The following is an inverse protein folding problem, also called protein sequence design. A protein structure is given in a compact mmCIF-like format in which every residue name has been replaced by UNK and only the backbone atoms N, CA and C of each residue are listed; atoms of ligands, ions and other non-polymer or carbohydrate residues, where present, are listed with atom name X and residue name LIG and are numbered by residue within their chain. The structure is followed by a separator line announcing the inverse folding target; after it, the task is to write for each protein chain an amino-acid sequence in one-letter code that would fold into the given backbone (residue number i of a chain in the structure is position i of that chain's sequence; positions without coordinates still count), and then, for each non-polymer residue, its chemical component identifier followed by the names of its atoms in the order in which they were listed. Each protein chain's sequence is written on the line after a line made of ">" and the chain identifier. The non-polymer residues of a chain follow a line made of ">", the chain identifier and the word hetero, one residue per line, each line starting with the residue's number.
data_IF_397045734725
#
_entry.id   IF_397045734725
#
_cell.length_a   1.000
_cell.length_b   1.000
_cell.length_c   1.000
_cell.angle_alpha   90.00
_cell.angle_beta   90.00
_cell.angle_gamma   90.00
#
_symmetry.space_group_name_H-M   'P 1'
#
loop_
_entity.id
_entity.type
_entity.pdbx_description
1 polymer ?
#
# COMPACT_ATOMS: atom_id res chain seq x y z
N UNK A 1 -25.07 7.63 7.84
CA UNK A 1 -23.61 7.77 7.67
C UNK A 1 -23.60 9.13 6.63
N UNK A 2 -22.70 9.95 8.06
CA UNK A 2 -21.84 10.74 7.05
C UNK A 2 -21.37 11.04 5.66
N UNK A 3 -21.67 11.08 4.30
CA UNK A 3 -21.00 10.98 2.84
C UNK A 3 -19.53 11.75 3.06
N UNK A 4 -18.55 11.31 4.16
CA UNK A 4 -17.34 11.43 4.00
C UNK A 4 -16.37 11.43 3.08
N UNK A 5 -15.92 12.56 2.57
CA UNK A 5 -15.24 12.58 0.97
C UNK A 5 -14.05 11.53 0.88
N UNK A 6 -14.80 11.17 -0.34
CA UNK A 6 -13.80 9.96 -0.79
C UNK A 6 -12.09 10.06 -0.86
N UNK A 7 -10.95 9.45 -0.22
CA UNK A 7 -9.75 9.46 0.02
C UNK A 7 -9.46 9.93 -1.07
N UNK A 8 -8.12 11.15 -1.54
CA UNK A 8 -7.58 11.62 -2.31
C UNK A 8 -6.12 11.12 -2.07
N UNK A 9 -5.48 10.94 -3.82
CA UNK A 9 -3.94 11.09 -3.63
C UNK A 9 -3.26 11.90 -1.86
N UNK A 10 -3.54 13.07 -2.49
CA UNK A 10 -2.92 13.45 -0.67
C UNK A 10 -3.45 13.39 0.28
N UNK A 11 -4.39 12.19 0.50
CA UNK A 11 -4.83 12.06 1.96
C UNK A 11 -4.19 10.65 2.26
N UNK A 12 -3.44 9.93 1.30
CA UNK A 12 -3.14 8.51 1.38
C UNK A 12 -1.91 8.65 2.18
N UNK A 13 -0.85 9.65 2.68
CA UNK A 13 0.42 9.79 3.24
C UNK A 13 -0.18 9.82 4.97
N UNK A 14 -1.23 10.64 4.94
CA UNK A 14 -1.84 10.49 6.32
C UNK A 14 -2.57 9.38 6.61
N UNK A 15 -3.03 8.41 6.64
CA UNK A 15 -3.63 7.41 6.24
C UNK A 15 -2.89 6.38 6.93
N UNK A 16 -1.74 6.20 6.13
CA UNK A 16 -0.05 5.28 6.74
C UNK A 16 0.17 5.64 7.81
N UNK A 17 0.35 6.76 7.85
CA UNK A 17 0.90 7.32 9.26
C UNK A 17 0.09 7.29 10.10
N UNK A 18 -1.54 7.02 10.03
CA UNK A 18 -2.25 7.07 11.48
C UNK A 18 -2.41 6.04 11.45
N UNK A 19 -1.90 4.32 10.32
CA UNK A 19 -2.48 3.42 10.68
C UNK A 19 -1.62 2.66 11.49
N UNK A 20 0.22 2.98 10.82
CA UNK A 20 1.39 3.16 11.69
C UNK A 20 1.71 3.40 13.42
N UNK A 21 0.45 4.43 13.48
CA UNK A 21 0.69 5.17 14.55
C UNK A 21 -0.45 4.15 15.56
N UNK A 22 -1.31 3.85 15.26
CA UNK A 22 -2.28 2.81 15.76
C UNK A 22 -1.96 1.40 15.95
N UNK A 23 -1.03 1.07 15.06
CA UNK A 23 -0.32 -0.34 15.68
C UNK A 23 1.03 -0.33 16.21
N UNK A 24 1.47 0.45 16.74
CA UNK A 24 2.50 1.43 17.33
C UNK A 24 3.03 0.36 18.78
N UNK A 25 1.91 0.32 19.22
CA UNK A 25 1.80 -0.51 20.54
C UNK A 25 2.13 -2.04 20.42
N UNK A 26 2.06 -2.43 19.26
CA UNK A 26 1.90 -4.15 18.61
C UNK A 26 3.35 -4.19 18.67
N UNK A 27 4.42 -3.49 18.53
CA UNK A 27 5.65 -4.01 18.19
C UNK A 27 5.98 -4.57 16.95
N UNK A 28 5.27 -4.40 16.13
CA UNK A 28 4.92 -4.62 14.73
C UNK A 28 6.43 -3.50 13.78
N UNK A 29 6.93 -4.24 13.10
CA UNK A 29 8.18 -3.17 12.47
C UNK A 29 7.76 -3.06 11.14
N UNK A 30 7.06 -2.05 11.21
CA UNK A 30 6.21 -1.23 10.31
C UNK A 30 6.77 0.02 10.13
N UNK A 31 8.22 -0.21 9.49
CA UNK A 31 9.18 1.01 9.48
C UNK A 31 8.91 1.81 7.81
N UNK A 32 8.31 1.33 6.92
CA UNK A 32 8.35 1.80 5.56
C UNK A 32 9.33 1.27 5.11
N UNK A 33 9.97 0.13 5.12
CA UNK A 33 10.98 -0.54 4.62
C UNK A 33 10.57 -1.56 3.50
N UNK A 34 11.34 -1.96 2.82
CA UNK A 34 10.37 -3.07 1.98
C UNK A 34 10.32 -4.36 2.49
N UNK A 35 11.46 -4.65 3.99
CA UNK A 35 11.02 -5.89 4.72
C UNK A 35 9.79 -5.95 5.26
N UNK A 36 9.53 -4.86 5.85
CA UNK A 36 7.77 -4.58 6.28
C UNK A 36 6.81 -5.30 5.34
N UNK A 37 7.39 -5.29 4.26
CA UNK A 37 5.65 -5.64 3.02
C UNK A 37 5.84 -7.41 3.67
N UNK A 38 6.23 -7.78 4.33
CA UNK A 38 6.28 -9.67 5.17
C UNK A 38 5.23 -9.00 6.37
N UNK A 39 5.57 -8.18 6.81
CA UNK A 39 4.67 -8.41 8.13
C UNK A 39 2.91 -7.96 7.81
N UNK A 40 3.50 -6.87 6.49
CA UNK A 40 1.72 -6.87 5.93
C UNK A 40 1.25 -7.89 5.60
N UNK A 41 1.59 -8.93 4.53
CA UNK A 41 1.74 -10.36 4.30
C UNK A 41 0.68 -11.39 5.40
N UNK A 42 1.73 -11.29 6.48
CA UNK A 42 1.57 -12.13 7.61
C UNK A 42 0.30 -11.37 8.75
N UNK A 43 0.12 -9.76 9.14
CA UNK A 43 -1.03 -9.47 8.94
C UNK A 43 -2.48 -9.19 8.14
N UNK A 44 -2.42 -9.60 7.10
CA UNK A 44 -3.09 -10.20 6.46
C UNK A 44 -3.86 -11.31 6.60
N UNK A 45 -2.83 -12.33 6.49
CA UNK A 45 -3.00 -14.01 6.79
C UNK A 45 -3.85 -14.15 8.29
N UNK A 46 -3.26 -13.21 8.91
CA UNK A 46 -3.82 -13.11 10.66
C UNK A 46 -5.52 -12.62 10.61
N UNK A 47 -6.32 -12.30 9.72
CA UNK A 47 -6.85 -11.53 9.65
C UNK A 47 -7.93 -12.22 8.47
N UNK A 48 -7.48 -13.12 7.64
CA UNK A 48 -8.22 -14.33 7.36
C UNK A 48 -8.32 -15.20 8.15
N UNK A 49 -7.73 -15.64 8.80
CA UNK A 49 -7.65 -16.64 9.53
C UNK A 49 -8.57 -16.10 11.12
N UNK A 50 -9.04 -15.14 11.45
CA UNK A 50 -9.62 -14.56 12.69
C UNK A 50 -11.28 -14.89 12.31
N UNK A 51 -12.17 -14.76 13.19
CA UNK A 51 -13.24 -14.05 13.25
C UNK A 51 -13.69 -12.90 12.67
N UNK A 52 -14.75 -12.85 11.83
CA UNK A 52 -15.25 -11.86 11.72
C UNK A 52 -15.59 -10.52 12.54
N UNK A 53 -15.99 -11.08 13.77
CA UNK A 53 -16.71 -10.31 14.50
C UNK A 53 -16.46 -8.97 15.19
N UNK A 54 -15.02 -8.40 15.11
CA UNK A 54 -14.70 -7.30 15.73
C UNK A 54 -14.06 -5.52 14.79
N UNK A 55 -13.78 -6.17 13.63
CA UNK A 55 -13.31 -5.09 12.91
C UNK A 55 -13.82 -5.27 11.58
N UNK A 56 -14.60 -4.29 10.77
CA UNK A 56 -14.71 -4.29 9.54
C UNK A 56 -13.39 -4.68 8.64
N UNK A 57 -12.75 -5.38 8.24
CA UNK A 57 -11.99 -5.37 7.38
C UNK A 57 -11.67 -4.63 6.18
N UNK A 58 -12.58 -3.89 5.17
CA UNK A 58 -12.22 -2.88 5.00
C UNK A 58 -11.33 -1.87 5.34
N UNK A 59 -11.86 -1.36 6.35
CA UNK A 59 -10.89 -0.24 6.98
C UNK A 59 -9.65 -1.02 7.34
N UNK A 60 -9.52 -1.77 7.68
CA UNK A 60 -7.94 -2.20 8.19
C UNK A 60 -7.14 -2.55 6.87
N UNK A 61 -7.71 -3.04 5.87
CA UNK A 61 -7.41 -3.71 4.53
C UNK A 61 -7.23 -1.97 3.77
N UNK A 62 -8.10 -0.85 3.75
CA UNK A 62 -7.59 0.62 3.13
C UNK A 62 -6.42 0.90 3.79
N UNK A 63 -6.19 0.75 4.82
CA UNK A 63 -4.93 1.56 5.96
C UNK A 63 -3.81 0.71 5.72
N UNK A 64 -3.91 -0.79 5.47
CA UNK A 64 -2.69 -1.73 5.13
C UNK A 64 -2.44 -1.20 3.80
N UNK A 65 -3.31 -1.29 2.68
CA UNK A 65 -3.15 -0.87 1.38
C UNK A 65 -2.21 0.80 1.16
N UNK A 66 -3.00 1.92 2.27
CA UNK A 66 -1.89 3.29 2.30
C UNK A 66 -0.70 3.01 2.69
N UNK A 67 -0.59 1.91 3.69
CA UNK A 67 0.74 1.55 4.22
C UNK A 67 1.81 1.31 2.86
N UNK A 68 1.76 0.31 2.28
CA UNK A 68 2.15 -0.45 0.66
C UNK A 68 2.31 0.89 0.02
N UNK A 69 1.35 1.47 -0.35
CA UNK A 69 1.78 2.93 -1.07
C UNK A 69 2.68 3.66 -1.10
N UNK A 70 2.40 3.75 0.39
CA UNK A 70 3.76 4.44 1.13
C UNK A 70 4.97 4.32 0.77
N UNK A 71 5.26 2.72 1.36
CA UNK A 71 6.36 1.92 0.87
C UNK A 71 6.48 2.25 -0.45
N UNK A 72 6.08 2.06 -1.48
CA UNK A 72 6.47 2.30 -3.56
C UNK A 72 6.96 3.51 -3.44
N UNK A 73 6.15 4.40 -3.09
CA UNK A 73 6.64 6.01 -2.69
C UNK A 73 7.92 6.52 -1.98
N UNK A 74 8.22 5.74 -1.16
CA UNK A 74 9.65 6.11 -0.15
C UNK A 74 10.46 5.12 -1.27
N UNK A 75 10.36 3.75 -1.63
CA UNK A 75 11.32 2.66 -1.80
C UNK A 75 11.69 2.89 -3.35
N UNK A 76 10.59 3.01 -4.22
CA UNK A 76 10.96 2.75 -6.05
C UNK A 76 9.73 4.01 -6.61
N UNK A 77 9.85 5.25 -5.73
CA UNK A 77 10.74 6.36 -6.37
C UNK A 77 8.70 6.64 -6.47
N UNK A 78 7.76 5.97 -6.58
CA UNK A 78 6.55 6.35 -6.81
C UNK A 78 5.82 7.17 -6.27
N UNK A 79 4.81 8.23 -6.91
CA UNK A 79 3.64 9.00 -6.55
C UNK A 79 2.90 8.80 -6.67
N UNK A 80 1.69 9.12 -5.23
CA UNK A 80 0.40 8.82 -5.55
C UNK A 80 -0.49 9.92 -6.58
N UNK A 81 -0.92 9.18 -7.25
CA UNK A 81 -1.81 9.82 -7.74
C UNK A 81 -3.46 9.26 -7.82
N UNK A 82 -4.66 10.50 -8.24
CA UNK A 82 -5.81 10.38 -8.41
C UNK A 82 -6.21 9.94 -9.25
N UNK A 83 -6.99 8.84 -9.62
CA UNK A 83 -7.23 7.84 -11.11
C UNK A 83 -8.07 8.53 -11.90
N UNK A 84 -7.88 8.90 -12.93
CA UNK A 84 -9.00 8.96 -13.79
C UNK A 84 -10.41 8.00 -14.30
N UNK A 85 -11.40 8.91 -15.06
CA UNK A 85 -12.66 7.78 -14.92
C UNK A 85 -12.06 6.42 -15.61
N UNK A 86 -11.04 6.50 -16.47
CA UNK A 86 -11.06 5.13 -17.31
C UNK A 86 -10.30 4.11 -16.08
N UNK A 87 -8.99 4.70 -15.50
CA UNK A 87 -8.22 4.44 -14.70
C UNK A 87 -9.42 3.64 -13.10
N UNK A 88 -10.10 4.23 -13.10
CA UNK A 88 -11.06 3.88 -11.92
C UNK A 88 -12.37 2.82 -12.50
N UNK A 89 -12.41 2.99 -13.88
CA UNK A 89 -13.32 1.54 -14.00
C UNK A 89 -12.59 0.22 -14.04
N UNK A 90 -11.39 0.39 -14.45
CA UNK A 90 -10.38 -0.64 -14.28
C UNK A 90 -10.24 -0.88 -13.25
N UNK A 91 -9.86 -0.05 -12.29
CA UNK A 91 -9.00 -0.39 -10.84
C UNK A 91 -9.99 -0.62 -9.51
N UNK A 92 -11.30 -0.43 -9.88
CA UNK A 92 -12.56 -0.15 -8.86
C UNK A 92 -12.09 0.75 -7.78
N UNK A 93 -10.91 1.48 -7.71
CA UNK A 93 -10.67 2.63 -6.88
C UNK A 93 -10.02 4.14 -7.20
N UNK A 94 -9.92 4.98 -6.30
CA UNK A 94 -9.84 6.12 -6.87
C UNK A 94 -8.48 6.26 -6.56
N UNK A 95 -7.81 6.06 -6.17
CA UNK A 95 -6.27 5.98 -5.68
C UNK A 95 -5.67 5.48 -5.91
N UNK A 96 -4.11 5.60 -6.79
CA UNK A 96 -3.37 4.44 -7.32
C UNK A 96 -1.91 5.28 -7.22
N UNK A 97 -0.75 4.27 -7.61
CA UNK A 97 0.28 5.08 -7.22
C UNK A 97 0.96 5.08 -8.90
N UNK A 98 1.70 6.33 -9.36
CA UNK A 98 2.49 5.93 -10.24
C UNK A 98 4.17 6.22 -10.47
N UNK A 99 4.54 4.61 -11.26
CA UNK A 99 6.04 4.92 -10.80
C UNK A 99 6.92 5.29 -11.97
N UNK A 100 8.02 5.17 -11.56
CA UNK A 100 8.91 6.25 -12.49
C UNK A 100 8.97 5.96 -14.00
N UNK A 101 8.62 4.74 -14.45
CA UNK A 101 8.41 4.29 -15.85
C UNK A 101 6.92 4.30 -16.50
N UNK A 102 5.95 5.53 -15.38
CA UNK A 102 4.66 5.95 -16.04
C UNK A 102 3.95 5.32 -15.76
N UNK A 103 3.59 3.79 -15.18
CA UNK A 103 3.09 2.66 -15.17
C UNK A 103 2.14 3.15 -13.83
N UNK A 104 1.07 3.08 -13.61
CA UNK A 104 -0.17 3.12 -12.58
C UNK A 104 -0.36 1.84 -11.89
N UNK A 105 -0.35 1.64 -10.85
CA UNK A 105 -0.39 0.67 -9.93
C UNK A 105 -1.87 0.75 -8.73
N UNK A 106 -2.50 -0.10 -8.07
CA UNK A 106 -3.65 0.32 -7.21
C UNK A 106 -2.57 -0.73 -5.53
N UNK A 107 -2.43 -0.15 -4.92
CA UNK A 107 -1.89 -0.97 -4.16
C UNK A 107 -3.20 -1.56 -3.08
N UNK A 108 -4.22 -0.72 -2.72
CA UNK A 108 -5.23 -1.31 -2.06
C UNK A 108 -5.73 -2.15 -2.84
N UNK A 109 -5.93 -2.01 -3.96
CA UNK A 109 -6.62 -3.35 -4.86
C UNK A 109 -5.28 -4.49 -4.51
N UNK A 110 -4.63 -4.29 -4.78
CA UNK A 110 -3.37 -5.72 -4.50
C UNK A 110 -3.83 -5.75 -2.93
N UNK A 111 -3.43 -5.09 -2.11
CA UNK A 111 -4.29 -5.40 -0.46
C UNK A 111 -5.34 -6.51 -0.05
N UNK A 112 -6.30 -5.99 -1.15
CA UNK A 112 -7.64 -6.85 -1.21
C UNK A 112 -7.41 -7.88 -1.67
N UNK A 113 -6.57 -8.25 -2.90
CA UNK A 113 -6.68 -9.66 -3.51
C UNK A 113 -5.90 -10.05 -2.73
N UNK A 114 -4.67 -10.29 -2.19
CA UNK A 114 -3.62 -10.54 -1.60
C UNK A 114 -4.62 -11.03 0.03
N UNK A 115 -5.90 -10.25 0.62
CA UNK A 115 -6.86 -11.18 1.40
C UNK A 115 -8.17 -11.75 1.06
N UNK A 116 -8.16 -11.80 -0.75
CA UNK A 116 -9.33 -12.61 -0.95
C UNK A 116 -8.65 -14.21 -1.38
N UNK A 117 -7.53 -13.88 -2.34
CA UNK A 117 -7.17 -14.43 -3.58
C UNK A 117 -6.07 -15.64 -2.35
N UNK A 118 -5.41 -14.64 -1.92
CA UNK A 118 -4.36 -15.73 -0.72
C UNK A 118 -2.66 -15.55 -0.79
N UNK A 119 -2.09 -16.20 -0.63
CA UNK A 119 -0.35 -16.01 -0.11
C UNK A 119 0.34 -15.98 -2.08
N UNK A 120 -0.48 -16.22 -2.76
CA UNK A 120 -0.01 -16.19 -4.51
C UNK A 120 0.22 -14.55 -4.78
N UNK A 121 -0.95 -13.37 -4.30
CA UNK A 121 -0.58 -12.08 -4.04
C UNK A 121 0.30 -11.27 -3.28
N UNK A 122 0.96 -12.04 -2.48
CA UNK A 122 2.66 -11.46 -1.91
C UNK A 122 2.61 -10.08 -2.09
N UNK A 123 2.36 -9.36 -1.36
CA UNK A 123 2.92 -8.02 -1.54
C UNK A 123 4.54 -7.59 -1.64
N UNK A 124 4.90 -8.82 -1.26
CA UNK A 124 6.73 -8.33 -0.96
C UNK A 124 7.32 -9.18 -2.17
N UNK A 125 6.51 -9.97 -3.20
CA UNK A 125 6.63 -10.49 -4.27
C UNK A 125 6.56 -9.30 -5.64
N UNK A 126 4.82 -8.78 -5.07
CA UNK A 126 4.33 -7.53 -6.32
C UNK A 126 5.69 -6.52 -5.98
N UNK A 127 6.32 -6.34 -5.15
CA UNK A 127 7.04 -5.03 -4.99
C UNK A 127 8.15 -5.14 -5.78
N UNK A 128 8.51 -6.95 -5.61
CA UNK A 128 10.27 -7.17 -6.21
C UNK A 128 10.00 -7.15 -8.04
N UNK A 129 8.25 -7.17 -8.54
CA UNK A 129 8.30 -7.26 -9.80
C UNK A 129 8.03 -6.32 -10.44
N UNK A 130 8.51 -4.90 -9.68
CA UNK A 130 7.56 -3.97 -10.06
C UNK A 130 9.47 -3.14 -11.31
N UNK A 131 9.05 -2.78 -12.15
CA UNK A 131 10.25 -2.28 -12.98
C UNK A 131 10.08 -0.46 -13.04
N UNK A 132 11.00 -0.12 -13.44
CA UNK A 132 11.75 1.16 -12.73
C UNK A 132 12.04 1.75 -11.44
N UNK A 133 12.38 0.67 -10.16
CA UNK A 133 12.96 1.16 -9.51
C UNK A 133 14.06 1.95 -9.51
N UNK A 134 14.34 3.43 -9.01
CA UNK A 134 15.48 3.97 -9.04
C UNK A 134 16.55 3.25 -8.19
N UNK A 135 17.36 2.75 -9.06
CA UNK A 135 18.56 2.30 -8.85
C UNK A 135 19.33 3.67 -8.08
N UNK A 136 19.20 3.30 -6.86
CA UNK A 136 20.07 4.80 -5.78
C UNK A 136 20.70 5.29 -6.57
N UNK A 137 20.83 6.43 -6.43
CA UNK A 137 21.65 7.38 -7.06
C UNK A 137 22.93 7.56 -6.18
N UNK A 138 23.60 6.57 -6.52
CA UNK A 138 24.86 6.29 -5.55
C UNK A 138 25.92 7.20 -7.01
N UNK A 139 25.57 8.68 -6.92
CA UNK A 139 26.26 9.63 -8.40
C UNK A 139 26.31 10.84 -7.42
N UNK A 140 27.35 11.44 -6.21
CA UNK A 140 28.83 11.21 -6.68
C UNK A 140 29.44 11.78 -5.67
N UNK A 141 30.75 10.85 -5.08
CA UNK A 141 31.82 11.44 -4.16
C UNK A 141 32.74 11.97 -5.29
N UNK A 142 32.53 13.47 -4.97
CA UNK A 142 33.47 14.38 -6.29
C UNK A 142 32.83 15.90 -6.17
N UNK A 143 33.33 17.16 -5.21
CA UNK A 143 33.69 18.35 -5.48
C UNK A 143 34.16 19.15 -4.49
#
# INVERSE_FOLDING_TARGET
>A
MPQGENPTAADMRRHATAFVARVASSRLPLDHSVASLRVVDFLIDGLRKGTPERERPDAVLFALGAYVGEVLVRRAGAVWVDLDAHQRAYFGQRVGVRMPDGRVWNPLGKVVNRYEVGPEESLRTFYLTLPGRTAGRTAECAL
#
